data_IF_237569084213
#
_entry.id   IF_237569084213
#
_cell.length_a   1.000
_cell.length_b   1.000
_cell.length_c   1.000
_cell.angle_alpha   90.00
_cell.angle_beta   90.00
_cell.angle_gamma   90.00
#
_symmetry.space_group_name_H-M   'P 1'
#
loop_
_entity.id
_entity.type
_entity.pdbx_description
1 polymer ?
#
# COMPACT_ATOMS: atom_id res chain seq x y z
N UNK A 1 1.40 22.06 -17.08
CA UNK A 1 2.36 21.46 -15.87
C UNK A 1 2.03 21.19 -14.75
N UNK A 2 1.75 19.75 -14.86
CA UNK A 2 1.20 19.25 -13.73
C UNK A 2 1.28 20.05 -12.17
N UNK A 3 1.00 19.50 -11.43
CA UNK A 3 1.75 19.73 -9.87
C UNK A 3 1.59 18.70 -9.34
N UNK A 4 2.67 18.14 -9.05
CA UNK A 4 3.23 17.04 -8.31
C UNK A 4 3.90 17.69 -7.17
N UNK A 5 3.41 16.97 -6.05
CA UNK A 5 4.41 16.57 -4.74
C UNK A 5 5.10 15.92 -4.45
N UNK A 6 6.11 15.16 -4.27
CA UNK A 6 6.89 13.65 -4.03
C UNK A 6 7.03 14.11 -2.72
N UNK A 7 7.21 13.31 -1.67
CA UNK A 7 8.04 12.91 -0.33
C UNK A 7 8.55 11.82 0.04
N UNK A 8 9.88 11.58 0.35
CA UNK A 8 10.53 10.34 0.57
C UNK A 8 10.33 10.48 1.97
N UNK A 9 9.99 9.13 2.40
CA UNK A 9 10.13 9.10 4.20
C UNK A 9 11.15 8.75 4.82
N UNK A 10 11.78 9.62 6.09
CA UNK A 10 12.26 9.53 6.48
C UNK A 10 12.55 7.66 6.85
N UNK A 11 13.73 6.82 6.37
CA UNK A 11 14.02 5.73 7.44
C UNK A 11 14.21 5.48 8.78
N UNK A 12 13.05 5.17 9.36
CA UNK A 12 13.03 5.12 10.64
C UNK A 12 13.01 3.73 11.16
N UNK A 13 13.59 2.72 10.64
CA UNK A 13 13.66 1.55 11.24
C UNK A 13 12.39 0.62 12.00
N UNK A 14 11.23 1.37 11.14
CA UNK A 14 9.34 0.52 11.54
C UNK A 14 9.97 -0.57 10.39
N UNK A 15 9.80 -1.93 11.15
CA UNK A 15 9.60 -3.26 11.00
C UNK A 15 8.06 -3.38 10.73
N UNK A 16 7.29 -3.81 10.91
CA UNK A 16 6.24 -4.09 10.95
C UNK A 16 4.98 -3.17 9.94
N UNK A 17 5.23 -2.35 9.89
CA UNK A 17 4.56 -1.52 8.50
C UNK A 17 5.68 -0.13 8.58
N UNK A 18 6.30 -0.13 7.13
CA UNK A 18 6.72 1.50 7.13
C UNK A 18 6.34 1.92 5.76
N UNK A 19 6.89 3.19 5.82
CA UNK A 19 6.51 4.26 4.54
C UNK A 19 7.52 4.24 3.78
N UNK A 20 7.53 4.33 2.27
CA UNK A 20 8.85 5.00 1.63
C UNK A 20 9.09 6.37 1.18
N UNK A 21 7.59 6.21 0.11
CA UNK A 21 7.62 7.18 -0.36
C UNK A 21 5.76 7.49 -0.92
N UNK A 22 5.47 8.93 -0.23
CA UNK A 22 3.94 9.22 -1.00
C UNK A 22 4.05 10.98 -1.45
N UNK A 23 3.13 11.10 -2.28
CA UNK A 23 2.92 12.18 -2.89
C UNK A 23 1.62 12.43 -3.49
N UNK A 24 1.21 13.28 -4.41
CA UNK A 24 0.18 13.84 -5.46
C UNK A 24 0.90 14.28 -6.39
N UNK A 25 -0.24 14.02 -7.71
CA UNK A 25 0.25 14.56 -9.03
C UNK A 25 -1.39 14.83 -9.47
N UNK A 26 -1.26 16.42 -10.16
CA UNK A 26 -2.32 16.65 -10.95
C UNK A 26 -1.51 16.33 -12.42
N UNK A 27 -2.22 15.26 -13.26
CA UNK A 27 -1.35 14.77 -14.16
C UNK A 27 -1.85 15.48 -15.69
N UNK A 28 -0.65 15.93 -16.36
CA UNK A 28 -0.98 16.43 -17.68
C UNK A 28 -1.76 15.45 -18.65
N UNK A 29 -2.08 15.87 -19.93
CA UNK A 29 -3.13 15.14 -20.56
C UNK A 29 -2.03 14.18 -21.18
N UNK A 30 -2.32 12.88 -21.05
CA UNK A 30 -1.70 11.67 -21.42
C UNK A 30 0.13 11.12 -20.71
N UNK A 31 0.08 11.74 -19.36
CA UNK A 31 1.01 11.43 -18.88
C UNK A 31 1.29 9.81 -18.05
N UNK A 32 2.26 9.69 -18.71
CA UNK A 32 2.68 8.05 -18.16
C UNK A 32 4.00 7.99 -17.80
N UNK A 33 3.65 6.67 -16.92
CA UNK A 33 4.66 6.28 -15.76
C UNK A 33 5.26 4.63 -16.61
N UNK A 34 6.39 3.99 -15.94
CA UNK A 34 6.58 2.74 -16.54
C UNK A 34 7.03 3.03 -18.06
N UNK A 35 7.56 1.32 -18.37
CA UNK A 35 7.29 0.41 -17.88
C UNK A 35 8.37 0.73 -16.19
N UNK A 36 7.78 0.22 -15.25
CA UNK A 36 8.73 0.05 -13.68
C UNK A 36 8.70 -1.33 -13.24
N UNK A 37 9.28 -1.46 -12.03
CA UNK A 37 9.05 -2.29 -10.86
C UNK A 37 9.35 -2.23 -10.03
N UNK A 38 8.86 -2.51 -8.75
CA UNK A 38 8.98 -2.36 -7.32
C UNK A 38 9.47 -3.19 -6.08
N UNK A 39 9.93 -3.19 -5.35
CA UNK A 39 10.04 -4.32 -4.40
C UNK A 39 8.78 -4.02 -3.26
N UNK A 40 8.42 -2.80 -3.55
CA UNK A 40 7.28 -2.74 -2.43
C UNK A 40 5.84 -2.53 -2.74
N UNK A 41 5.16 -2.48 -2.15
CA UNK A 41 3.17 -2.30 -2.66
C UNK A 41 3.40 -0.65 -2.90
N UNK A 42 2.60 -0.07 -3.85
CA UNK A 42 2.12 0.78 -3.98
C UNK A 42 1.05 1.34 -4.62
N UNK A 43 0.20 1.95 -3.42
CA UNK A 43 -1.21 1.98 -3.59
C UNK A 43 -1.31 3.35 -4.13
N UNK A 44 -2.10 3.87 -5.63
CA UNK A 44 -2.57 4.77 -5.97
C UNK A 44 -3.99 5.12 -5.50
N UNK A 45 -4.81 6.21 -5.40
CA UNK A 45 -5.94 6.61 -5.17
C UNK A 45 -6.31 7.99 -6.15
N UNK A 46 -7.24 7.93 -6.79
CA UNK A 46 -7.80 8.20 -7.91
C UNK A 46 -8.99 9.67 -7.80
N UNK A 47 -8.70 11.01 -7.54
CA UNK A 47 -9.59 11.63 -6.64
C UNK A 47 -10.06 12.40 -8.03
N UNK A 48 -9.84 12.48 -9.29
CA UNK A 48 -10.55 12.99 -10.67
C UNK A 48 -9.72 12.25 -12.06
N UNK A 49 -10.69 12.17 -12.61
CA UNK A 49 -10.71 12.14 -14.36
C UNK A 49 -10.09 10.18 -14.11
N UNK A 50 -9.64 10.42 -15.34
CA UNK A 50 -9.44 8.57 -15.85
C UNK A 50 -8.32 8.51 -16.59
N UNK A 51 -7.91 6.85 -16.61
CA UNK A 51 -6.67 6.50 -17.17
C UNK A 51 -6.73 5.09 -17.34
N UNK A 52 -5.45 4.38 -17.63
CA UNK A 52 -5.20 3.12 -18.01
C UNK A 52 -4.36 2.65 -17.10
N UNK A 53 -4.45 1.21 -16.24
CA UNK A 53 -3.15 0.65 -15.65
C UNK A 53 -3.06 -1.02 -16.70
N UNK A 54 -1.72 -0.50 -16.91
CA UNK A 54 -1.36 -2.03 -17.71
C UNK A 54 -0.28 -2.60 -16.45
N UNK A 55 -0.59 -4.10 -15.79
CA UNK A 55 0.32 -4.68 -14.95
C UNK A 55 -0.15 -5.70 -15.18
N UNK A 56 0.81 -6.52 -14.90
CA UNK A 56 1.57 -8.13 -15.02
C UNK A 56 0.11 -9.00 -14.13
N UNK A 57 -0.01 -9.79 -14.35
CA UNK A 57 -0.97 -10.77 -13.35
C UNK A 57 0.41 -11.77 -12.86
N UNK A 58 -0.16 -13.03 -12.31
CA UNK A 58 0.46 -14.22 -11.63
C UNK A 58 0.93 -14.88 -12.30
N UNK A 59 0.84 -14.93 -13.87
CA UNK A 59 1.78 -15.56 -14.80
C UNK A 59 2.67 -15.07 -15.24
N UNK A 60 2.81 -13.53 -15.78
CA UNK A 60 3.50 -12.59 -15.91
C UNK A 60 2.78 -11.71 -17.59
N UNK A 61 1.25 -12.67 -17.54
CA UNK A 61 1.01 -11.71 -19.14
C UNK A 61 -0.08 -10.08 -18.15
N UNK A 62 0.85 -9.25 -19.12
CA UNK A 62 0.34 -7.91 -19.14
C UNK A 62 -1.03 -7.87 -19.44
N UNK A 63 -2.31 -7.36 -18.68
CA UNK A 63 -4.10 -7.03 -18.09
C UNK A 63 -3.12 -5.51 -18.04
N UNK A 64 -5.05 -5.03 -18.85
CA UNK A 64 -4.99 -3.60 -18.79
C UNK A 64 -6.47 -3.34 -18.27
N UNK A 65 -5.92 -2.31 -17.29
CA UNK A 65 -7.54 -1.94 -16.33
C UNK A 65 -7.67 -0.42 -16.31
N UNK A 66 -9.00 -0.02 -16.53
CA UNK A 66 -9.45 1.59 -17.14
C UNK A 66 -9.81 1.75 -15.30
N UNK A 67 -9.11 2.76 -15.15
CA UNK A 67 -9.43 3.33 -13.39
C UNK A 67 -9.71 4.60 -13.75
N UNK A 68 -10.92 4.97 -12.81
CA UNK A 68 -11.66 6.80 -12.99
C UNK A 68 -11.61 6.99 -11.65
N UNK A 69 -12.10 8.29 -11.29
CA UNK A 69 -12.42 9.02 -10.13
C UNK A 69 -13.27 8.11 -9.20
N UNK A 70 -12.73 7.66 -7.83
CA UNK A 70 -13.22 7.37 -6.42
C UNK A 70 -12.68 5.88 -6.60
N UNK A 71 -12.22 5.46 -7.35
CA UNK A 71 -11.42 4.26 -7.67
C UNK A 71 -9.85 4.45 -7.28
N UNK A 72 -9.00 3.07 -6.98
CA UNK A 72 -7.69 3.22 -6.56
C UNK A 72 -7.05 2.23 -7.60
N UNK A 73 -5.90 2.14 -7.37
CA UNK A 73 -5.05 0.65 -7.50
C UNK A 73 -3.94 0.55 -6.90
N UNK A 74 -3.33 -1.02 -6.43
CA UNK A 74 -2.19 -1.21 -5.67
C UNK A 74 -1.59 -2.22 -7.14
N UNK A 75 -0.10 -1.66 -7.00
CA UNK A 75 1.04 -1.91 -7.53
C UNK A 75 1.56 -3.31 -6.70
N UNK A 76 1.96 -4.66 -7.32
CA UNK A 76 2.49 -5.58 -5.51
C UNK A 76 4.04 -5.51 -6.19
N UNK A 77 4.52 -6.17 -5.03
CA UNK A 77 5.47 -6.56 -5.25
C UNK A 77 6.47 -7.47 -6.63
N UNK A 78 7.33 -6.67 -7.33
CA UNK A 78 8.12 -7.24 -8.70
C UNK A 78 6.94 -7.33 -9.99
N UNK A 79 5.74 -6.17 -9.65
CA UNK A 79 5.26 -6.59 -10.96
C UNK A 79 5.42 -5.41 -11.75
N UNK A 80 5.73 -5.66 -13.17
CA UNK A 80 5.67 -4.74 -14.10
C UNK A 80 4.45 -4.46 -14.55
N UNK A 81 4.16 -2.79 -14.42
CA UNK A 81 3.54 -2.22 -14.69
C UNK A 81 3.48 -0.70 -14.90
N UNK A 82 2.79 -0.13 -15.96
CA UNK A 82 2.93 0.74 -16.78
C UNK A 82 1.38 1.91 -16.65
N UNK A 83 1.07 2.65 -16.12
CA UNK A 83 -0.03 3.48 -16.37
C UNK A 83 -0.06 5.09 -16.85
N UNK A 84 -1.34 5.41 -17.64
CA UNK A 84 -1.32 6.48 -18.57
C UNK A 84 -2.65 6.97 -18.11
N UNK A 85 -2.66 8.28 -17.73
CA UNK A 85 -3.65 9.35 -17.68
C UNK A 85 -4.15 9.67 -18.49
N UNK A 86 -5.60 9.75 -18.78
CA UNK A 86 -6.48 10.16 -20.07
C UNK A 86 -6.11 11.24 -20.77
N UNK A 87 -6.04 11.61 -22.23
CA UNK A 87 -5.65 12.96 -22.78
C UNK A 87 -6.60 13.58 -22.79
N UNK A 88 -7.88 13.69 -22.28
CA UNK A 88 -8.95 14.55 -22.35
C UNK A 88 -9.31 14.90 -21.12
N UNK A 89 -9.29 13.70 -19.94
CA UNK A 89 -9.50 13.97 -18.51
C UNK A 89 -9.14 13.05 -17.94
N UNK A 90 -7.38 13.32 -17.43
CA UNK A 90 -6.44 13.10 -17.34
C UNK A 90 -6.58 12.84 -15.09
N UNK A 91 -5.81 12.19 -14.72
CA UNK A 91 -5.89 11.60 -13.65
C UNK A 91 -5.65 12.70 -12.56
N UNK A 92 -6.02 13.35 -11.79
CA UNK A 92 -5.87 13.66 -10.18
C UNK A 92 -5.63 12.79 -9.22
N UNK A 93 -4.48 12.11 -9.14
CA UNK A 93 -4.28 11.28 -7.77
C UNK A 93 -3.22 11.51 -6.84
N UNK A 94 -3.29 10.76 -5.73
CA UNK A 94 -2.50 10.47 -5.01
C UNK A 94 -1.76 9.27 -4.29
N UNK A 95 -0.70 9.07 -3.83
CA UNK A 95 -0.19 7.61 -3.61
C UNK A 95 0.73 7.38 -2.21
N UNK A 96 0.89 6.34 -1.70
CA UNK A 96 1.83 5.75 -0.85
C UNK A 96 2.10 4.88 -1.29
N UNK A 97 3.63 4.47 -0.61
CA UNK A 97 4.63 3.20 -1.32
C UNK A 97 5.29 2.86 -0.03
N UNK A 98 4.40 1.22 0.47
CA UNK A 98 4.45 0.77 1.56
C UNK A 98 4.75 -0.67 1.81
N UNK A 99 4.78 -0.85 2.94
CA UNK A 99 5.56 -2.69 2.86
C UNK A 99 5.44 -2.70 4.75
N UNK A 100 5.69 -3.92 4.99
CA UNK A 100 5.56 -4.35 6.09
C UNK A 100 5.84 -5.98 6.38
N UNK A 101 6.19 -6.11 7.72
CA UNK A 101 6.34 -7.90 7.88
C UNK A 101 4.72 -8.61 7.76
N UNK A 102 3.67 -8.12 8.26
CA UNK A 102 2.57 -8.51 7.85
C UNK A 102 1.49 -8.01 6.55
N UNK A 103 1.99 -7.19 6.16
CA UNK A 103 1.36 -6.23 5.09
C UNK A 103 1.09 -7.42 3.58
N UNK A 104 1.80 -8.54 3.36
CA UNK A 104 1.35 -9.37 2.55
C UNK A 104 -0.03 -10.51 2.70
N UNK A 105 0.14 -10.39 4.31
CA UNK A 105 -1.20 -11.49 5.32
C UNK A 105 -2.03 -10.91 5.59
N UNK A 106 -1.63 -9.18 5.24
CA UNK A 106 -2.98 -8.41 5.81
C UNK A 106 -3.57 -8.37 4.76
N UNK A 107 -3.19 -7.54 3.29
CA UNK A 107 -3.29 -7.99 1.96
C UNK A 107 -4.32 -8.74 1.65
N UNK A 108 -3.91 -10.32 1.75
CA UNK A 108 -4.29 -11.43 1.38
C UNK A 108 -5.90 -11.55 1.74
N UNK A 109 -6.20 -10.96 2.79
CA UNK A 109 -8.02 -10.67 3.32
C UNK A 109 -8.75 -9.72 2.55
N UNK A 110 -8.66 -9.24 1.18
CA UNK A 110 -9.03 -8.53 0.25
C UNK A 110 -9.06 -9.00 -0.76
N UNK A 111 -9.83 -8.30 -1.98
CA UNK A 111 -9.74 -8.85 -3.03
C UNK A 111 -8.64 -8.71 -3.67
N UNK A 112 -7.77 -7.08 -3.63
CA UNK A 112 -6.84 -6.84 -4.32
C UNK A 112 -6.19 -7.97 -4.52
N UNK A 113 -5.50 -8.38 -5.45
CA UNK A 113 -4.39 -9.24 -6.12
C UNK A 113 -3.39 -8.67 -7.23
N UNK A 114 -2.74 -9.47 -7.33
CA UNK A 114 -1.84 -8.97 -9.34
C UNK A 114 -2.79 -9.26 -10.30
N UNK A 115 -3.60 -10.17 -10.10
CA UNK A 115 -5.13 -10.50 -11.29
C UNK A 115 -6.13 -9.50 -10.94
N UNK A 116 -6.35 -8.49 -10.06
CA UNK A 116 -7.22 -8.08 -9.80
C UNK A 116 -6.99 -6.63 -8.93
N UNK A 117 -5.83 -5.84 -9.46
CA UNK A 117 -5.15 -4.64 -8.77
C UNK A 117 -6.24 -3.32 -8.53
N UNK A 118 -7.50 -3.32 -9.03
CA UNK A 118 -8.32 -2.48 -9.32
C UNK A 118 -9.07 -1.96 -7.80
N UNK A 119 -8.71 -1.06 -6.86
CA UNK A 119 -9.55 -0.94 -5.73
C UNK A 119 -11.01 -0.46 -5.72
N UNK A 120 -11.59 -0.89 -5.35
CA UNK A 120 -13.15 -0.90 -5.11
C UNK A 120 -13.73 -0.95 -3.73
N UNK A 121 -13.91 0.39 -3.33
CA UNK A 121 -14.58 0.35 -1.98
C UNK A 121 -16.34 -0.30 -1.82
N UNK A 122 -16.31 -1.07 -1.06
CA UNK A 122 -17.83 -1.53 -0.63
C UNK A 122 -19.07 -0.62 0.31
N UNK A 123 -18.21 0.06 0.93
CA UNK A 123 -18.84 1.31 1.86
C UNK A 123 -17.85 2.84 1.38
N UNK A 124 -19.20 3.56 1.25
CA UNK A 124 -18.49 5.07 0.90
C UNK A 124 -18.17 5.86 2.28
N UNK A 125 -18.68 5.51 3.16
CA UNK A 125 -18.20 5.91 4.78
C UNK A 125 -16.25 5.80 4.77
N UNK A 126 -16.01 4.52 4.55
CA UNK A 126 -14.68 3.58 4.57
C UNK A 126 -13.64 4.46 3.65
N UNK A 127 -14.95 4.27 2.38
CA UNK A 127 -14.01 5.07 1.38
C UNK A 127 -13.10 6.25 1.68
N UNK A 128 -14.40 7.73 2.25
CA UNK A 128 -13.92 8.63 2.72
C UNK A 128 -12.94 9.05 3.65
N UNK A 129 -12.80 7.92 5.15
CA UNK A 129 -12.11 7.86 5.71
C UNK A 129 -10.34 7.24 5.33
N UNK A 130 -10.36 6.42 4.41
CA UNK A 130 -9.18 5.81 3.66
C UNK A 130 -8.85 7.43 3.02
N UNK A 131 -9.25 7.91 2.11
CA UNK A 131 -8.75 9.28 1.33
C UNK A 131 -8.62 10.23 2.20
N UNK A 132 -9.31 10.58 3.58
CA UNK A 132 -8.74 11.25 4.71
C UNK A 132 -7.02 10.86 5.10
N UNK A 133 -6.99 10.08 5.60
CA UNK A 133 -6.02 9.39 5.73
C UNK A 133 -4.57 9.86 4.86
N UNK A 134 -5.20 9.11 3.58
CA UNK A 134 -4.17 9.74 2.47
C UNK A 134 -3.72 11.39 2.20
N UNK A 135 -5.38 11.92 2.26
CA UNK A 135 -4.80 13.33 2.54
C UNK A 135 -3.80 14.15 3.18
N UNK A 136 -4.45 13.32 4.62
CA UNK A 136 -3.26 13.52 5.55
C UNK A 136 -1.83 13.84 5.50
N UNK A 137 -1.37 12.37 5.25
CA UNK A 137 -0.49 11.98 4.77
C UNK A 137 0.06 12.96 3.69
N UNK A 138 -0.30 13.40 2.95
CA UNK A 138 0.71 13.71 1.89
C UNK A 138 0.43 15.23 1.97
N UNK A 139 -0.71 16.07 2.76
CA UNK A 139 -0.48 17.37 2.98
C UNK A 139 0.52 17.77 4.22
N UNK A 140 1.05 17.02 5.13
CA UNK A 140 1.12 17.02 6.08
C UNK A 140 3.50 16.30 6.16
N UNK A 141 3.67 16.55 5.25
CA UNK A 141 4.87 15.91 4.79
C UNK A 141 6.08 15.87 6.10
N UNK A 142 6.13 17.50 7.04
CA UNK A 142 6.71 17.15 7.72
C UNK A 142 6.21 17.24 9.27
N UNK A 143 5.45 16.52 9.12
CA UNK A 143 5.01 15.45 10.74
C UNK A 143 5.86 15.01 10.97
N UNK A 144 5.79 14.43 12.18
CA UNK A 144 7.02 13.44 13.06
C UNK A 144 7.00 11.89 12.39
N UNK A 145 7.81 11.24 12.23
CA UNK A 145 7.11 10.13 11.62
C UNK A 145 6.86 8.88 12.17
N UNK A 146 6.58 9.15 13.58
CA UNK A 146 5.66 8.46 14.29
C UNK A 146 4.06 8.28 14.06
N UNK A 147 3.71 9.98 13.60
CA UNK A 147 2.86 10.64 13.31
C UNK A 147 2.38 9.81 12.04
N UNK A 148 2.91 10.04 11.13
CA UNK A 148 2.57 9.30 9.75
C UNK A 148 2.43 7.93 9.56
N UNK A 149 2.79 7.39 10.53
CA UNK A 149 3.01 5.98 10.50
C UNK A 149 1.75 5.74 11.43
N UNK A 150 1.53 5.93 12.37
CA UNK A 150 -0.22 6.25 12.81
C UNK A 150 -1.00 6.34 11.70
N UNK A 151 -0.96 7.54 10.79
CA UNK A 151 -1.77 7.59 10.22
C UNK A 151 -1.91 6.50 8.83
N UNK A 152 -0.66 5.86 8.83
CA UNK A 152 -0.54 4.90 7.45
C UNK A 152 -0.80 3.58 8.17
N UNK A 153 -1.08 3.26 9.45
CA UNK A 153 -2.27 1.48 10.00
C UNK A 153 -3.55 2.23 10.12
N UNK A 154 -4.17 3.69 10.58
CA UNK A 154 -5.33 3.68 9.98
C UNK A 154 -5.67 3.90 8.50
N UNK A 155 -5.00 4.40 7.47
CA UNK A 155 -5.19 4.00 6.02
C UNK A 155 -5.25 2.75 5.83
N UNK A 156 -4.14 1.65 6.33
CA UNK A 156 -4.21 0.68 6.13
C UNK A 156 -5.48 -0.14 6.48
N UNK A 157 -5.84 -0.04 8.25
CA UNK A 157 -7.35 -0.50 8.23
C UNK A 157 -8.35 -0.44 7.33
N UNK A 158 -8.60 0.73 7.28
CA UNK A 158 -9.72 1.55 6.34
C UNK A 158 -9.59 0.72 4.78
N UNK A 159 -8.06 0.94 3.90
CA UNK A 159 -7.70 -0.49 2.97
C UNK A 159 -8.85 -1.50 3.64
N UNK A 160 -7.72 -2.50 4.05
CA UNK A 160 -8.47 -3.78 4.47
C UNK A 160 -9.81 -4.13 4.82
N UNK A 161 -10.53 -3.28 5.01
CA UNK A 161 -12.38 -3.10 5.66
C UNK A 161 -13.07 -2.90 4.33
N UNK A 162 -12.42 -1.72 3.65
CA UNK A 162 -12.93 -1.59 2.59
C UNK A 162 -13.15 -2.51 1.31
N UNK A 163 -12.15 -3.05 0.86
CA UNK A 163 -11.67 -3.58 -0.08
C UNK A 163 -12.23 -5.26 0.19
N UNK A 164 -12.16 -5.83 1.04
CA UNK A 164 -13.11 -6.97 1.62
C UNK A 164 -14.77 -7.69 0.68
N UNK A 165 -14.28 -8.49 0.02
CA UNK A 165 -15.11 -9.32 -0.15
C UNK A 165 -15.29 -10.39 1.24
N UNK A 166 -16.33 -11.11 1.63
CA UNK A 166 -16.79 -11.55 3.05
C UNK A 166 -16.19 -12.55 3.35
N UNK A 167 -14.75 -12.76 3.51
CA UNK A 167 -13.28 -13.42 4.25
C UNK A 167 -13.63 -13.08 5.61
N UNK A 168 -13.89 -13.80 6.43
CA UNK A 168 -13.83 -13.73 7.81
C UNK A 168 -12.67 -13.55 8.48
N UNK A 169 -12.01 -12.43 8.81
CA UNK A 169 -10.63 -13.00 9.42
C UNK A 169 -10.16 -13.79 10.31
N UNK A 170 -8.98 -14.77 10.51
CA UNK A 170 -9.25 -15.29 11.80
C UNK A 170 -8.78 -14.42 12.60
N UNK A 171 -9.22 -14.53 13.88
CA UNK A 171 -8.79 -14.03 15.25
C UNK A 171 -7.71 -14.39 15.63
N UNK A 172 -6.73 -13.66 16.11
CA UNK A 172 -5.51 -14.07 16.44
C UNK A 172 -4.91 -15.55 16.72
N UNK A 173 -4.26 -16.45 16.15
CA UNK A 173 -3.64 -17.44 16.83
C UNK A 173 -2.88 -17.36 17.72
N UNK A 174 -2.86 -18.78 18.57
CA UNK A 174 -1.74 -18.92 19.43
C UNK A 174 -0.05 -18.67 19.10
N UNK A 175 -0.14 -19.29 17.64
CA UNK A 175 0.80 -19.29 17.08
C UNK A 175 1.48 -17.99 17.34
N UNK A 176 0.46 -16.98 16.44
CA UNK A 176 1.21 -15.38 16.30
C UNK A 176 1.89 -14.85 17.65
N UNK A 177 1.08 -15.53 18.31
CA UNK A 177 1.93 -14.76 19.75
C UNK A 177 3.46 -15.35 20.08
N UNK A 178 3.54 -16.59 19.56
CA UNK A 178 4.68 -17.17 20.26
C UNK A 178 6.09 -16.98 19.11
N UNK A 179 5.59 -16.73 17.87
CA UNK A 179 5.91 -15.73 16.82
C UNK A 179 6.80 -14.79 17.01
N UNK A 180 5.27 -13.64 17.90
CA UNK A 180 6.22 -12.41 18.49
C UNK A 180 7.15 -12.71 19.37
N UNK A 181 6.91 -13.57 20.23
CA UNK A 181 7.55 -13.16 21.70
C UNK A 181 9.46 -14.32 20.94
N UNK A 182 9.29 -15.06 20.19
CA UNK A 182 10.34 -15.80 19.59
C UNK A 182 11.37 -14.41 18.69
N UNK A 183 10.53 -13.52 17.91
CA UNK A 183 11.06 -12.41 17.18
C UNK A 183 11.56 -11.56 18.52
N UNK A 184 11.02 -11.11 19.59
CA UNK A 184 11.66 -10.23 20.74
C UNK A 184 12.81 -11.11 21.46
N UNK A 185 12.80 -11.94 21.54
CA UNK A 185 13.63 -12.65 22.11
C UNK A 185 15.27 -12.86 21.38
N UNK A 186 14.84 -13.04 20.13
CA UNK A 186 15.74 -12.90 18.92
C UNK A 186 16.47 -11.24 19.13
N UNK A 187 15.73 -10.24 19.07
CA UNK A 187 16.11 -9.09 18.89
C UNK A 187 17.16 -8.29 20.16
N UNK A 188 16.33 -9.01 21.18
CA UNK A 188 17.01 -8.83 22.53
C UNK A 188 18.37 -9.31 23.24
N UNK A 189 18.50 -10.64 22.21
CA UNK A 189 19.64 -11.24 22.27
C UNK A 189 20.68 -11.94 20.96
N UNK A 190 20.73 -11.12 20.09
CA UNK A 190 20.44 -11.85 18.81
C UNK A 190 22.99 -11.27 18.55
N UNK A 191 23.24 -10.67 19.64
CA UNK A 191 24.45 -10.04 20.12
C UNK A 191 25.04 -11.58 20.30
N UNK A 192 24.55 -12.11 21.43
CA UNK A 192 24.45 -13.28 22.21
C UNK A 192 24.42 -15.05 21.36
N UNK A 193 25.19 -15.73 21.73
CA UNK A 193 25.32 -17.78 21.30
C UNK A 193 23.57 -18.03 21.38
N UNK A 194 22.71 -17.46 20.48
CA UNK A 194 21.03 -18.30 20.66
C UNK A 194 21.02 -19.45 20.26
N UNK A 195 20.28 -20.54 20.93
CA UNK A 195 20.30 -21.40 20.22
C UNK A 195 18.28 -21.51 19.85
N UNK A 196 17.76 -22.79 19.04
CA UNK A 196 16.70 -23.07 18.98
C UNK A 196 16.03 -23.27 19.92
N UNK A 197 16.52 -24.16 21.17
CA UNK A 197 16.00 -24.31 22.25
C UNK A 197 15.44 -22.89 22.79
N UNK A 198 16.45 -22.18 23.26
CA UNK A 198 16.67 -21.24 23.95
C UNK A 198 15.44 -20.07 23.01
N UNK A 199 15.18 -20.04 22.20
CA UNK A 199 14.06 -19.36 21.27
C UNK A 199 12.47 -19.48 21.43
N UNK A 200 12.59 -21.18 22.05
CA UNK A 200 11.26 -22.09 21.90
C UNK A 200 10.97 -22.50 23.65
N UNK A 201 12.11 -21.76 24.81
CA UNK A 201 11.40 -22.07 26.11
C UNK A 201 10.74 -21.08 26.68
#
# INVERSE_FOLDING_TARGET
>A
MGNTFFNIFPNENFIDLCMYQFGYEQCDPGHSFGPATRNHYLFHYILSGTGTLMADDFQGNTQTYSVKSGQGFMIFPGQINTYIADSKLPWEYMWIEFDGLRVKEALSTTDLCKNAPVYHSHSKELRERLVEEMLYIVHHPKEPPYHLIGHLYLFLDDLLQSAKSTRITPSGRMSDYYIKEAMNYIEQNFQNNISIEDIAA
#
